data_IF_177863856016
#
_entry.id   IF_177863856016
#
_cell.length_a   1.000
_cell.length_b   1.000
_cell.length_c   1.000
_cell.angle_alpha   90.00
_cell.angle_beta   90.00
_cell.angle_gamma   90.00
#
_symmetry.space_group_name_H-M   'P 1'
#
loop_
_entity.id
_entity.type
_entity.pdbx_description
1 polymer ?
#
# COMPACT_ATOMS: atom_id res chain seq x y z
N UNK A 1 2.11 32.76 23.51
CA UNK A 1 2.81 31.73 24.05
C UNK A 1 4.40 31.67 23.51
N UNK A 2 4.83 30.75 24.40
CA UNK A 2 6.41 30.68 23.64
C UNK A 2 6.79 29.30 22.57
N UNK A 3 7.39 29.66 21.28
CA UNK A 3 7.83 28.59 20.33
C UNK A 3 7.57 27.37 20.77
N UNK A 4 8.48 27.49 22.05
CA UNK A 4 8.45 25.64 22.82
C UNK A 4 7.52 25.31 23.28
N UNK A 5 6.54 26.28 23.92
CA UNK A 5 5.02 25.91 24.49
C UNK A 5 4.22 25.21 23.21
N UNK A 6 4.06 26.18 22.20
CA UNK A 6 3.21 25.78 21.05
C UNK A 6 3.82 24.21 20.41
N UNK A 7 5.14 24.45 20.40
CA UNK A 7 5.52 22.96 19.50
C UNK A 7 5.12 21.99 20.46
N UNK A 8 5.26 21.84 21.70
CA UNK A 8 4.50 21.08 22.43
C UNK A 8 3.38 20.52 22.77
N UNK A 9 2.31 21.70 22.56
CA UNK A 9 1.01 21.61 23.02
C UNK A 9 0.50 20.53 21.29
N UNK A 10 1.32 21.42 19.97
CA UNK A 10 1.33 20.50 19.03
C UNK A 10 1.84 19.00 19.12
N UNK A 11 2.51 18.60 19.63
CA UNK A 11 2.84 17.05 19.64
C UNK A 11 1.89 16.66 20.92
N UNK A 12 1.58 17.60 21.67
CA UNK A 12 0.54 16.99 22.80
C UNK A 12 -0.87 16.73 22.06
N UNK A 13 -1.18 17.48 21.02
CA UNK A 13 -2.60 17.49 20.37
C UNK A 13 -2.54 15.90 19.44
N UNK A 14 -1.18 15.98 18.69
CA UNK A 14 -0.96 14.87 18.02
C UNK A 14 -1.14 13.63 18.49
N UNK A 15 -0.66 13.46 19.79
CA UNK A 15 -0.76 12.23 20.98
C UNK A 15 -2.03 12.05 21.08
N UNK A 16 -3.08 12.80 21.10
CA UNK A 16 -4.22 12.21 21.42
C UNK A 16 -5.20 11.68 20.59
N UNK A 17 -6.16 10.50 21.11
CA UNK A 17 -7.28 9.65 20.49
C UNK A 17 -7.91 10.89 19.67
N UNK A 18 -8.40 10.19 17.79
CA UNK A 18 -8.93 11.00 17.40
C UNK A 18 -10.58 10.64 17.29
N UNK A 19 -10.26 9.53 17.80
CA UNK A 19 -12.04 8.76 18.08
C UNK A 19 -12.26 8.24 19.38
N UNK A 20 -13.55 8.39 19.80
CA UNK A 20 -14.00 7.12 20.71
C UNK A 20 -13.39 5.88 21.02
N UNK A 21 -13.21 4.80 21.76
CA UNK A 21 -12.68 3.42 21.82
C UNK A 21 -13.88 2.79 21.36
N UNK A 22 -13.53 1.38 20.93
CA UNK A 22 -14.38 0.59 20.58
C UNK A 22 -15.24 0.07 21.92
N UNK A 23 -16.89 -1.01 21.17
CA UNK A 23 -17.14 -1.92 22.05
C UNK A 23 -16.20 -2.83 22.99
N UNK A 24 -16.59 -2.99 23.83
CA UNK A 24 -15.77 -4.29 24.78
C UNK A 24 -14.48 -3.75 25.12
N UNK A 25 -13.84 -3.21 24.87
CA UNK A 25 -12.66 -2.58 26.00
C UNK A 25 -12.97 -2.19 27.00
N UNK A 26 -12.52 -2.76 27.25
CA UNK A 26 -12.19 -3.09 29.08
C UNK A 26 -13.51 -3.21 29.38
N UNK A 27 -14.32 -3.98 29.47
CA UNK A 27 -15.96 -4.22 29.23
C UNK A 27 -16.81 -3.08 29.33
N UNK A 28 -16.65 -2.34 29.06
CA UNK A 28 -17.34 -0.80 28.34
C UNK A 28 -18.29 -1.09 26.94
N UNK A 29 -19.20 -0.28 27.07
CA UNK A 29 -19.73 -0.37 26.03
C UNK A 29 -19.21 0.96 25.13
N UNK A 30 -19.99 0.96 23.58
CA UNK A 30 -19.50 1.98 22.60
C UNK A 30 -20.41 3.17 22.93
N UNK A 31 -21.19 3.48 23.65
CA UNK A 31 -21.76 3.92 24.31
C UNK A 31 -21.21 4.92 25.59
N UNK A 32 -20.62 4.18 26.35
CA UNK A 32 -19.60 5.00 27.77
C UNK A 32 -19.12 4.99 27.46
N UNK A 33 -17.83 4.60 26.36
CA UNK A 33 -17.25 5.19 25.67
C UNK A 33 -16.84 7.04 24.35
N UNK A 34 -18.45 6.65 24.23
CA UNK A 34 -18.49 7.71 23.47
C UNK A 34 -18.38 8.95 24.42
N UNK A 35 -18.94 8.67 25.28
CA UNK A 35 -19.81 9.64 26.58
C UNK A 35 -18.44 9.84 27.29
N UNK A 36 -17.48 9.05 26.87
CA UNK A 36 -16.46 9.47 28.15
C UNK A 36 -15.23 10.32 27.32
N UNK A 37 -15.38 9.51 25.87
CA UNK A 37 -14.60 10.82 24.86
C UNK A 37 -15.41 12.40 24.70
N UNK A 38 -15.95 12.32 25.05
CA UNK A 38 -16.79 14.05 25.15
C UNK A 38 -16.93 14.57 26.23
N UNK A 39 -16.62 13.88 27.25
CA UNK A 39 -15.84 14.67 28.40
C UNK A 39 -14.57 14.97 28.76
N UNK A 40 -13.49 13.82 28.13
CA UNK A 40 -12.38 14.23 28.06
C UNK A 40 -11.92 15.00 26.78
N UNK A 41 -12.54 15.22 25.75
CA UNK A 41 -12.39 16.42 24.83
C UNK A 41 -12.58 17.71 25.69
N UNK A 42 -13.75 17.75 26.72
CA UNK A 42 -14.04 19.28 27.17
C UNK A 42 -13.16 19.67 28.04
N UNK A 43 -12.40 18.59 28.77
CA UNK A 43 -11.68 18.79 29.77
C UNK A 43 -10.52 19.29 29.11
N UNK A 44 -9.76 18.54 27.40
CA UNK A 44 -8.90 18.57 27.19
C UNK A 44 -8.82 20.34 26.97
N UNK A 45 -9.97 20.46 25.96
CA UNK A 45 -10.17 21.63 25.40
C UNK A 45 -9.86 22.78 26.77
N UNK A 46 -10.30 23.00 27.66
CA UNK A 46 -10.00 23.64 28.85
C UNK A 46 -8.92 23.66 29.37
N UNK A 47 -7.83 22.70 29.30
CA UNK A 47 -6.78 22.45 29.63
C UNK A 47 -5.91 23.32 28.37
N UNK A 48 -5.98 23.17 27.30
CA UNK A 48 -5.82 24.32 25.85
C UNK A 48 -6.08 25.58 25.80
N UNK A 49 -7.29 25.99 26.84
CA UNK A 49 -7.26 27.65 26.87
C UNK A 49 -6.45 28.11 28.01
N UNK A 50 -6.40 27.44 28.89
CA UNK A 50 -5.73 27.81 30.03
C UNK A 50 -4.06 27.64 30.01
N UNK A 51 -3.33 26.67 29.32
CA UNK A 51 -1.77 26.64 29.47
C UNK A 51 -1.26 27.97 28.80
N UNK A 52 -0.26 28.85 29.57
CA UNK A 52 0.41 29.68 28.92
C UNK A 52 2.12 29.32 28.76
N UNK A 53 2.46 28.13 29.75
CA UNK A 53 3.88 27.86 29.44
C UNK A 53 4.15 26.71 29.66
N UNK A 54 5.50 26.20 28.90
CA UNK A 54 5.80 24.81 28.39
C UNK A 54 5.63 24.08 29.76
N UNK A 55 6.21 24.90 31.53
CA UNK A 55 6.18 23.43 32.24
C UNK A 55 4.04 22.92 32.18
N UNK A 56 3.54 24.29 32.54
CA UNK A 56 2.61 23.78 32.61
C UNK A 56 1.60 22.78 31.40
N UNK A 57 2.28 23.20 30.50
CA UNK A 57 1.98 21.95 29.23
C UNK A 57 2.11 20.39 29.36
N UNK A 58 3.29 20.45 29.93
CA UNK A 58 3.44 19.29 30.66
C UNK A 58 3.17 18.67 31.78
N UNK A 59 1.82 19.10 32.04
CA UNK A 59 1.21 18.63 33.36
C UNK A 59 -0.06 18.44 32.91
N UNK A 60 -0.57 18.11 31.50
CA UNK A 60 -1.74 17.24 31.24
C UNK A 60 -2.17 16.60 32.06
N UNK A 61 -1.08 15.39 32.30
CA UNK A 61 -1.89 13.83 33.18
C UNK A 61 -2.09 14.19 34.11
N UNK A 62 -1.59 14.77 34.83
CA UNK A 62 -1.56 15.35 36.28
C UNK A 62 -3.40 16.52 36.20
N UNK A 63 -2.97 17.46 35.85
CA UNK A 63 -4.60 18.27 35.36
C UNK A 63 -6.03 17.49 35.51
N UNK A 64 -5.67 16.77 34.74
CA UNK A 64 -6.75 15.34 34.31
C UNK A 64 -6.80 14.85 35.67
N UNK A 65 -5.82 14.52 36.06
CA UNK A 65 -6.22 13.34 37.27
C UNK A 65 -6.99 14.68 38.48
N UNK A 66 -6.69 15.52 38.97
CA UNK A 66 -6.69 16.52 39.65
C UNK A 66 -8.13 16.50 38.80
N UNK A 67 -8.51 16.26 37.91
CA UNK A 67 -10.92 16.21 37.96
C UNK A 67 -11.01 15.79 38.70
N UNK A 68 -9.97 14.32 39.44
CA UNK A 68 -11.19 13.24 39.91
C UNK A 68 -10.35 12.98 41.54
N UNK A 69 -9.92 14.42 41.73
CA UNK A 69 -9.17 14.36 43.33
C UNK A 69 -8.03 13.29 43.58
N UNK A 70 -7.46 13.25 41.68
CA UNK A 70 -6.53 12.14 41.94
C UNK A 70 -4.97 12.03 41.39
N UNK A 71 -4.00 11.41 41.40
CA UNK A 71 -2.86 11.29 40.49
C UNK A 71 -2.98 10.55 39.68
N UNK A 72 -1.86 10.92 38.80
CA UNK A 72 -1.53 9.56 37.65
C UNK A 72 -1.22 8.60 37.70
N UNK A 73 -0.98 8.24 39.18
CA UNK A 73 -0.09 7.01 40.10
C UNK A 73 -1.19 6.27 40.61
N UNK A 74 -2.48 6.88 41.45
CA UNK A 74 -3.46 6.79 42.01
C UNK A 74 -4.05 6.29 40.56
N UNK A 75 -4.76 7.12 39.80
CA UNK A 75 -5.77 6.78 38.92
C UNK A 75 -5.80 5.10 38.02
N UNK A 76 -4.59 4.77 38.15
CA UNK A 76 -4.31 3.59 37.14
C UNK A 76 -4.86 2.19 38.30
N UNK A 77 -5.15 2.15 39.75
CA UNK A 77 -5.48 1.41 40.34
C UNK A 77 -7.22 1.82 40.50
N UNK A 78 -8.04 2.55 39.58
CA UNK A 78 -9.47 2.89 39.87
C UNK A 78 -10.35 2.40 39.06
N UNK A 79 -11.39 1.84 39.01
CA UNK A 79 -12.41 1.14 37.95
C UNK A 79 -12.33 1.76 37.16
N UNK A 80 -11.92 1.38 35.76
CA UNK A 80 -11.72 2.08 34.49
C UNK A 80 -13.25 3.16 34.14
N UNK A 81 -14.38 2.42 35.11
CA UNK A 81 -15.76 2.89 34.72
C UNK A 81 -15.88 4.40 35.44
N UNK A 82 -14.56 4.43 36.88
CA UNK A 82 -15.30 6.04 37.19
C UNK A 82 -14.21 6.73 36.67
N UNK A 83 -13.05 6.31 35.76
CA UNK A 83 -12.21 7.27 35.52
C UNK A 83 -11.77 7.25 33.75
N UNK A 84 -13.13 6.56 33.41
CA UNK A 84 -13.13 6.25 31.73
C UNK A 84 -12.55 7.33 31.11
N UNK A 85 -13.24 8.81 31.22
CA UNK A 85 -13.26 10.32 30.58
C UNK A 85 -11.38 10.14 30.67
N UNK A 86 -10.57 9.75 31.53
CA UNK A 86 -9.00 10.48 31.35
C UNK A 86 -8.22 9.19 30.77
N UNK A 87 -9.41 7.76 30.31
CA UNK A 87 -8.28 7.07 29.59
C UNK A 87 -9.02 7.24 27.65
N UNK A 88 -9.79 8.09 27.79
CA UNK A 88 -10.44 8.08 27.02
C UNK A 88 -10.21 8.67 25.14
N UNK A 89 -9.38 10.04 25.99
CA UNK A 89 -8.64 10.48 24.71
C UNK A 89 -7.32 10.27 25.04
N UNK A 90 -7.26 9.56 25.78
CA UNK A 90 -5.62 9.00 25.76
C UNK A 90 -5.23 7.92 24.55
N UNK A 91 -3.70 7.64 23.99
CA UNK A 91 -3.24 6.91 22.54
C UNK A 91 -3.30 5.10 23.60
N UNK A 92 -3.73 4.71 22.66
CA UNK A 92 -3.55 3.06 23.14
C UNK A 92 -5.14 2.24 22.41
N UNK A 93 -4.70 0.75 22.80
CA UNK A 93 -6.16 0.10 22.42
C UNK A 93 -6.62 -1.19 23.50
N UNK A 94 -6.88 -1.95 22.73
CA UNK A 94 -7.39 -3.30 23.89
C UNK A 94 -6.37 -3.93 24.61
N UNK A 95 -4.67 -3.69 24.80
CA UNK A 95 -3.90 -4.39 25.28
C UNK A 95 -3.09 -3.62 26.34
N UNK A 96 -3.07 -2.22 25.96
CA UNK A 96 -2.15 -1.34 26.50
C UNK A 96 -3.05 0.26 26.72
N UNK A 97 -3.19 0.69 27.89
CA UNK A 97 -3.75 2.79 28.12
C UNK A 97 -2.46 3.40 27.95
N UNK A 98 -2.16 4.31 27.67
CA UNK A 98 -0.92 5.49 27.72
C UNK A 98 -1.85 6.91 28.76
N UNK A 99 -0.70 6.93 29.82
CA UNK A 99 -1.71 8.42 30.40
C UNK A 99 -2.03 9.82 29.24
N UNK A 100 -2.49 10.61 29.28
CA UNK A 100 -2.60 11.47 28.16
C UNK A 100 -1.41 12.57 28.30
N UNK A 101 -1.08 12.93 27.13
CA UNK A 101 0.28 13.22 27.44
C UNK A 101 1.52 12.40 27.25
N UNK A 102 1.71 11.07 27.52
CA UNK A 102 2.74 10.67 26.56
C UNK A 102 3.05 10.34 25.51
N UNK A 103 4.20 10.79 25.11
CA UNK A 103 4.99 10.99 23.78
C UNK A 103 6.02 9.78 23.55
N UNK A 104 5.48 9.32 22.18
CA UNK A 104 6.36 8.68 21.45
C UNK A 104 7.41 9.24 21.57
N UNK A 105 9.11 8.38 21.62
CA UNK A 105 10.24 8.88 21.32
C UNK A 105 10.23 10.01 20.16
N UNK A 106 9.45 9.93 19.05
CA UNK A 106 9.57 10.88 17.94
C UNK A 106 8.66 11.97 18.07
N UNK A 107 7.66 11.84 19.14
CA UNK A 107 6.69 13.44 19.63
C UNK A 107 7.34 13.91 20.80
N UNK A 108 8.75 13.47 21.38
CA UNK A 108 9.10 13.82 22.10
C UNK A 108 10.08 14.68 21.71
N UNK A 109 11.05 14.08 20.98
CA UNK A 109 12.04 14.98 20.19
C UNK A 109 11.39 15.71 19.01
N UNK A 110 10.50 15.68 18.41
CA UNK A 110 9.59 17.09 18.04
C UNK A 110 9.27 18.17 19.33
N UNK A 111 8.87 18.05 20.15
CA UNK A 111 8.33 18.60 21.17
C UNK A 111 9.64 19.92 21.50
N UNK A 112 10.90 19.40 21.07
CA UNK A 112 12.01 20.02 21.31
C UNK A 112 12.52 20.40 20.60
N UNK A 113 12.70 20.23 19.25
CA UNK A 113 13.27 20.36 18.02
C UNK A 113 12.47 21.31 16.87
N UNK A 114 11.19 21.08 16.90
CA UNK A 114 10.20 21.77 15.70
C UNK A 114 10.53 23.12 15.52
N UNK A 115 10.60 24.27 17.08
CA UNK A 115 10.81 25.33 16.49
C UNK A 115 12.40 25.66 15.65
N UNK A 116 12.74 24.68 15.62
CA UNK A 116 14.47 24.83 16.11
C UNK A 116 14.82 24.82 14.03
N UNK A 117 14.03 23.80 13.98
CA UNK A 117 13.30 23.20 12.24
C UNK A 117 12.51 23.99 11.25
N UNK A 118 12.01 25.33 12.21
CA UNK A 118 11.51 26.57 11.50
C UNK A 118 10.34 26.24 11.57
N UNK A 119 9.21 25.29 12.41
CA UNK A 119 7.93 25.17 12.61
C UNK A 119 7.99 26.42 13.58
N UNK A 120 6.14 27.28 13.22
CA UNK A 120 5.23 26.97 12.23
C UNK A 120 5.35 26.82 10.84
N UNK A 121 6.10 28.19 10.62
CA UNK A 121 6.49 28.46 8.59
C UNK A 121 6.72 27.61 7.96
N UNK A 122 7.29 26.25 8.19
CA UNK A 122 7.48 24.80 7.48
C UNK A 122 6.73 23.60 7.86
N UNK A 123 5.34 23.82 7.70
CA UNK A 123 4.48 22.48 7.84
C UNK A 123 5.04 21.21 7.70
N UNK A 124 6.21 21.23 6.85
CA UNK A 124 6.82 19.91 6.16
C UNK A 124 7.80 19.28 7.92
N UNK A 125 8.00 20.33 8.48
CA UNK A 125 8.35 19.58 9.86
C UNK A 125 7.74 18.72 10.84
N UNK A 126 6.15 18.82 10.67
CA UNK A 126 5.82 17.68 11.23
C UNK A 126 5.47 16.34 10.85
N UNK A 127 5.91 16.22 9.57
CA UNK A 127 6.41 14.85 8.63
C UNK A 127 7.60 14.34 8.68
N UNK A 128 8.75 15.18 9.34
CA UNK A 128 10.78 14.71 9.44
C UNK A 128 10.53 13.43 10.50
N UNK A 129 11.00 12.96 10.14
CA UNK A 129 11.81 12.16 11.21
C UNK A 129 12.92 12.02 11.44
N UNK A 130 13.90 13.49 10.95
CA UNK A 130 14.95 13.44 11.25
C UNK A 130 15.58 14.59 12.11
N UNK A 131 15.76 14.58 13.34
CA UNK A 131 16.27 15.74 14.07
C UNK A 131 18.00 15.52 14.62
N UNK A 132 18.28 16.68 15.24
CA UNK A 132 19.59 17.17 15.54
C UNK A 132 19.71 15.88 16.71
N UNK A 133 21.01 15.65 17.32
CA UNK A 133 21.10 15.15 18.18
C UNK A 133 22.98 14.79 18.79
N UNK A 134 22.99 15.57 20.13
CA UNK A 134 24.32 16.00 21.02
C UNK A 134 24.85 14.72 21.34
N UNK A 135 26.01 14.79 21.11
CA UNK A 135 27.10 13.45 21.48
C UNK A 135 27.38 14.39 22.75
N UNK A 136 28.31 13.12 23.69
CA UNK A 136 28.88 13.26 24.69
C UNK A 136 30.07 14.03 24.54
N UNK A 137 30.74 14.13 23.66
CA UNK A 137 31.47 14.74 23.21
C UNK A 137 31.99 16.59 22.73
N UNK A 138 30.48 16.81 22.63
CA UNK A 138 29.61 18.04 22.42
C UNK A 138 29.89 18.69 20.89
N UNK A 139 29.64 17.18 20.10
CA UNK A 139 29.75 17.48 18.41
C UNK A 139 28.04 17.02 18.46
N UNK A 140 27.62 17.51 17.38
CA UNK A 140 26.05 16.56 17.07
C UNK A 140 26.52 15.96 15.73
N UNK A 141 25.06 15.13 15.69
CA UNK A 141 24.81 14.48 14.71
C UNK A 141 23.18 14.77 14.21
N UNK A 142 23.07 14.74 12.68
CA UNK A 142 21.48 14.09 12.05
C UNK A 142 21.42 13.39 12.62
N UNK A 143 20.29 12.78 13.24
CA UNK A 143 19.31 11.47 13.46
C UNK A 143 18.56 11.03 13.20
N UNK A 144 18.11 9.68 12.32
CA UNK A 144 16.72 9.19 12.19
C UNK A 144 16.14 8.58 12.96
N UNK A 145 14.88 8.67 12.94
CA UNK A 145 13.80 8.16 14.60
C UNK A 145 13.35 7.37 13.57
N UNK A 146 13.43 5.91 14.77
CA UNK A 146 12.94 4.78 14.25
C UNK A 146 12.29 3.80 15.32
N UNK A 147 11.11 4.11 15.58
CA UNK A 147 10.38 3.98 17.09
C UNK A 147 10.95 4.47 18.01
N UNK A 148 11.76 3.60 19.18
CA UNK A 148 12.22 4.06 20.06
C UNK A 148 13.80 4.22 19.80
N UNK A 149 14.41 3.48 18.61
CA UNK A 149 15.55 3.69 18.31
C UNK A 149 16.15 5.19 17.43
N UNK A 150 17.50 5.27 17.60
CA UNK A 150 18.02 6.51 17.02
C UNK A 150 18.91 6.28 16.15
N UNK A 151 19.32 6.59 14.70
CA UNK A 151 19.99 5.89 13.67
C UNK A 151 20.92 7.27 13.10
N UNK A 152 22.28 6.98 13.31
CA UNK A 152 23.06 7.99 12.92
C UNK A 152 23.15 8.20 11.43
N UNK A 153 22.87 9.66 10.89
CA UNK A 153 22.82 9.83 9.37
C UNK A 153 23.41 10.52 8.83
N UNK A 154 24.12 10.87 9.07
CA UNK A 154 25.33 12.16 9.25
C UNK A 154 26.84 11.89 9.69
N UNK A 155 27.41 12.34 9.56
CA UNK A 155 29.00 12.15 10.23
C UNK A 155 28.94 13.36 11.51
N UNK A 156 29.89 13.33 12.53
CA UNK A 156 29.65 14.69 13.17
C UNK A 156 30.29 16.00 12.76
N UNK A 157 29.15 17.08 13.93
CA UNK A 157 29.11 18.08 13.40
C UNK A 157 29.27 18.87 14.19
N UNK A 158 30.12 20.07 14.01
CA UNK A 158 30.28 20.47 15.08
C UNK A 158 29.60 21.97 15.56
N UNK A 159 28.60 22.28 15.40
CA UNK A 159 27.37 23.04 15.71
C UNK A 159 26.45 22.95 15.48
N UNK A 160 24.84 23.15 16.01
CA UNK A 160 23.52 23.08 16.34
C UNK A 160 22.72 23.35 15.39
N UNK A 161 23.35 24.61 14.43
CA UNK A 161 22.91 24.90 13.65
C UNK A 161 23.55 24.04 12.13
N UNK A 162 24.54 23.78 11.88
CA UNK A 162 24.68 22.99 10.98
C UNK A 162 24.34 21.70 11.06
N UNK A 163 23.73 21.07 12.32
CA UNK A 163 22.68 19.76 12.45
C UNK A 163 21.95 20.40 11.94
N UNK A 164 20.96 21.42 12.09
CA UNK A 164 19.70 21.10 11.60
C UNK A 164 19.52 22.01 10.47
N UNK A 165 20.25 22.49 9.64
CA UNK A 165 20.59 22.20 8.63
C UNK A 165 20.77 20.68 7.51
N UNK A 166 21.31 20.18 8.45
CA UNK A 166 21.76 18.32 7.82
C UNK A 166 20.54 17.77 8.12
N UNK A 167 20.16 17.78 9.06
CA UNK A 167 18.68 17.49 9.62
C UNK A 167 17.22 18.11 8.32
N UNK A 168 17.31 19.35 8.09
CA UNK A 168 16.61 19.60 7.27
C UNK A 168 16.73 18.76 5.58
N UNK A 169 18.33 18.46 5.13
CA UNK A 169 18.96 18.08 4.36
C UNK A 169 18.24 16.49 4.21
N UNK A 170 18.88 16.00 5.23
CA UNK A 170 18.59 14.77 5.25
C UNK A 170 17.00 14.17 4.76
N UNK A 171 16.27 15.62 6.07
CA UNK A 171 14.60 15.19 5.60
C UNK A 171 13.99 15.40 4.49
N UNK A 172 14.46 16.30 3.69
CA UNK A 172 14.10 16.64 2.28
C UNK A 172 14.68 15.39 1.69
N UNK A 173 15.87 15.09 1.69
CA UNK A 173 16.25 13.80 0.93
C UNK A 173 15.51 12.54 0.95
N UNK A 174 15.04 12.14 2.82
CA UNK A 174 14.16 11.20 3.05
C UNK A 174 12.39 11.51 2.27
N UNK A 175 11.55 12.68 2.97
CA UNK A 175 10.73 12.88 2.16
C UNK A 175 10.60 13.48 0.53
N UNK A 176 11.91 13.37 0.18
CA UNK A 176 11.94 13.59 -1.19
C UNK A 176 12.51 12.41 -2.16
N UNK A 177 12.71 11.07 -1.14
CA UNK A 177 12.92 9.84 -1.81
C UNK A 177 11.09 9.05 -1.59
N UNK A 178 10.88 9.77 -0.33
CA UNK A 178 9.27 9.00 0.09
C UNK A 178 8.42 9.79 -1.17
N UNK A 179 8.81 11.17 -1.25
CA UNK A 179 7.57 12.08 -2.03
C UNK A 179 7.94 11.74 -3.84
N UNK A 180 9.44 11.58 -3.98
CA UNK A 180 9.28 10.77 -5.67
C UNK A 180 9.14 9.93 -5.68
N UNK A 181 8.98 8.52 -4.99
CA UNK A 181 8.26 7.28 -4.71
C UNK A 181 6.59 7.85 -4.76
N UNK A 182 5.94 8.90 -3.69
CA UNK A 182 4.70 8.60 -4.10
C UNK A 182 4.36 10.56 -5.00
N UNK A 183 5.05 10.97 -5.56
CA UNK A 183 4.80 12.03 -6.64
C UNK A 183 5.28 11.09 -8.08
N UNK A 184 6.13 9.84 -8.33
CA UNK A 184 6.24 9.51 -9.44
C UNK A 184 4.77 8.69 -9.48
N UNK A 185 3.65 8.52 -8.65
CA UNK A 185 2.51 7.64 -8.73
C UNK A 185 1.50 8.71 -8.08
N UNK A 186 1.59 10.69 -8.51
CA UNK A 186 0.61 11.84 -7.64
C UNK A 186 0.78 12.73 -8.75
N UNK A 187 1.84 13.01 -9.35
CA UNK A 187 1.45 13.86 -10.20
C UNK A 187 0.90 13.68 -11.25
N UNK A 188 -0.14 14.48 -12.23
CA UNK A 188 -1.39 14.78 -12.91
C UNK A 188 -0.89 13.05 -14.08
N UNK A 189 -1.45 11.87 -13.25
CA UNK A 189 -1.14 10.61 -14.36
C UNK A 189 -1.76 11.04 -15.58
N UNK A 190 -1.10 10.99 -16.91
CA UNK A 190 -2.02 11.18 -17.84
C UNK A 190 -3.03 10.39 -17.98
N UNK A 191 -4.06 10.59 -18.91
CA UNK A 191 -5.27 10.16 -18.90
C UNK A 191 -5.22 8.83 -19.97
N UNK A 192 -5.61 7.78 -19.82
CA UNK A 192 -6.13 6.70 -20.47
C UNK A 192 -5.87 7.35 -22.19
N UNK A 193 -4.70 7.05 -23.05
CA UNK A 193 -4.87 6.92 -24.28
C UNK A 193 -4.95 5.77 -25.08
N UNK A 194 -6.44 5.33 -25.89
CA UNK A 194 -6.40 4.22 -26.46
C UNK A 194 -7.67 4.10 -27.17
N UNK A 195 -8.14 3.51 -27.63
CA UNK A 195 -9.81 2.97 -28.48
C UNK A 195 -10.47 3.47 -27.02
N UNK A 196 -11.95 4.31 -27.22
CA UNK A 196 -12.84 4.36 -26.34
C UNK A 196 -13.38 2.81 -26.58
N UNK A 197 -13.52 2.47 -25.13
CA UNK A 197 -14.11 1.21 -24.93
C UNK A 197 -15.31 0.78 -23.91
N UNK A 198 -15.90 1.97 -23.24
CA UNK A 198 -17.16 2.52 -22.87
C UNK A 198 -18.43 2.99 -24.06
N UNK A 199 -17.78 3.86 -24.59
CA UNK A 199 -18.47 4.45 -25.65
C UNK A 199 -19.59 5.63 -24.97
N UNK A 200 -19.06 6.15 -24.12
CA UNK A 200 -19.34 7.29 -22.88
C UNK A 200 -20.33 6.46 -21.58
N UNK A 201 -20.42 5.20 -21.89
CA UNK A 201 -21.35 4.54 -20.39
C UNK A 201 -20.43 4.50 -18.94
N UNK A 202 -21.07 4.65 -18.25
CA UNK A 202 -20.26 3.89 -16.97
C UNK A 202 -20.76 3.27 -16.75
N UNK A 203 -19.45 2.24 -16.23
CA UNK A 203 -19.75 0.90 -15.72
C UNK A 203 -20.13 0.83 -14.18
N UNK A 204 -21.01 -0.44 -13.55
CA UNK A 204 -21.74 -0.85 -12.98
C UNK A 204 -20.26 -1.94 -12.57
N UNK A 205 -20.66 -2.09 -10.98
CA UNK A 205 -19.87 -3.43 -10.73
C UNK A 205 -20.27 -4.97 -11.31
N UNK A 206 -21.69 -4.97 -11.61
CA UNK A 206 -22.40 -6.02 -12.93
C UNK A 206 -21.42 -6.41 -13.90
N UNK A 207 -21.63 -4.89 -14.75
CA UNK A 207 -20.37 -5.13 -15.82
C UNK A 207 -19.58 -5.82 -15.65
N UNK A 208 -18.50 -5.73 -14.70
CA UNK A 208 -17.70 -6.19 -14.28
C UNK A 208 -17.06 -7.81 -14.49
N UNK A 209 -18.63 -8.17 -13.30
CA UNK A 209 -18.97 -9.61 -13.30
C UNK A 209 -19.05 -10.23 -14.83
N UNK A 210 -19.98 -9.55 -15.38
CA UNK A 210 -21.07 -9.89 -17.10
C UNK A 210 -20.07 -10.38 -17.72
N UNK A 211 -19.14 -9.42 -17.77
CA UNK A 211 -17.76 -8.99 -19.06
C UNK A 211 -16.60 -9.95 -18.87
N UNK A 212 -16.13 -9.62 -17.57
CA UNK A 212 -14.95 -10.13 -17.21
C UNK A 212 -14.57 -11.82 -16.93
N UNK A 213 -16.03 -11.79 -15.99
CA UNK A 213 -15.80 -13.25 -15.14
C UNK A 213 -15.91 -13.52 -14.00
N UNK A 214 -15.80 -12.26 -13.29
CA UNK A 214 -15.48 -11.76 -11.87
C UNK A 214 -16.63 -12.72 -11.24
N UNK A 215 -16.04 -13.37 -10.03
CA UNK A 215 -17.08 -14.39 -9.29
C UNK A 215 -17.52 -12.68 -8.32
N UNK A 216 -16.84 -12.04 -8.37
CA UNK A 216 -17.74 -11.00 -7.27
C UNK A 216 -16.61 -9.42 -7.43
N UNK A 217 -17.44 -8.31 -7.54
CA UNK A 217 -16.90 -7.26 -6.66
C UNK A 217 -17.36 -6.60 -5.87
N UNK A 218 -16.09 -6.35 -4.69
CA UNK A 218 -16.21 -5.94 -3.26
C UNK A 218 -15.23 -4.83 -3.04
N UNK A 219 -16.07 -3.69 -2.36
CA UNK A 219 -15.79 -1.95 -1.71
C UNK A 219 -15.08 -1.94 -0.19
N UNK A 220 -13.90 -1.38 -0.55
CA UNK A 220 -13.37 -0.79 0.85
C UNK A 220 -14.06 0.43 1.39
N UNK A 221 -14.46 0.00 2.88
CA UNK A 221 -15.24 0.85 3.82
C UNK A 221 -14.76 2.49 3.89
N UNK A 222 -13.20 2.56 3.11
CA UNK A 222 -12.52 3.62 2.86
C UNK A 222 -12.91 4.31 1.77
N UNK A 223 -13.27 3.84 0.55
CA UNK A 223 -13.66 4.66 -0.82
C UNK A 223 -14.71 5.32 -1.07
N UNK A 224 -15.02 6.84 -0.71
CA UNK A 224 -15.90 7.23 -0.99
C UNK A 224 -17.00 6.89 -1.73
N UNK A 225 -18.11 7.28 -1.92
CA UNK A 225 -19.41 6.97 -2.98
C UNK A 225 -18.67 8.15 -4.37
N UNK A 226 -18.78 9.23 -4.27
CA UNK A 226 -18.00 10.07 -5.20
C UNK A 226 -16.72 9.71 -6.30
N UNK A 227 -16.48 8.45 -5.45
CA UNK A 227 -15.01 8.15 -6.43
C UNK A 227 -15.02 6.67 -6.87
N UNK A 228 -15.79 6.24 -6.82
CA UNK A 228 -16.21 4.46 -6.72
C UNK A 228 -16.81 4.51 -8.78
N UNK A 229 -17.60 5.58 -8.88
CA UNK A 229 -17.72 5.65 -10.33
C UNK A 229 -16.23 5.55 -11.37
N UNK A 230 -15.36 6.10 -10.81
CA UNK A 230 -14.29 6.80 -12.30
C UNK A 230 -13.39 5.31 -11.64
N UNK A 231 -12.88 4.65 -10.26
CA UNK A 231 -12.56 3.11 -10.43
C UNK A 231 -13.24 2.29 -11.35
N UNK A 232 -14.32 2.28 -11.27
CA UNK A 232 -14.80 1.12 -11.93
C UNK A 232 -14.48 1.81 -13.39
N UNK A 233 -14.53 2.94 -14.08
CA UNK A 233 -14.54 3.26 -15.52
C UNK A 233 -13.04 2.75 -15.45
N UNK A 234 -12.13 3.02 -14.81
CA UNK A 234 -10.95 3.31 -14.64
C UNK A 234 -10.31 1.91 -15.04
N UNK A 235 -11.04 0.98 -14.06
CA UNK A 235 -10.87 -0.56 -14.13
C UNK A 235 -11.02 -1.40 -15.24
N UNK A 236 -12.61 -0.82 -15.08
CA UNK A 236 -12.83 -1.70 -16.77
C UNK A 236 -11.63 -1.83 -17.80
N UNK A 237 -11.76 -0.42 -18.47
CA UNK A 237 -10.44 0.47 -19.52
C UNK A 237 -9.30 -0.48 -19.31
N UNK A 238 -8.71 -0.51 -18.26
CA UNK A 238 -7.52 -1.28 -17.92
C UNK A 238 -7.92 -2.79 -18.05
N UNK A 239 -8.85 -3.00 -17.68
CA UNK A 239 -9.30 -4.89 -17.84
C UNK A 239 -9.24 -5.32 -19.54
N UNK A 240 -10.19 -4.44 -20.12
CA UNK A 240 -9.71 -4.16 -21.65
C UNK A 240 -8.76 -4.33 -22.37
N UNK A 241 -7.78 -3.20 -21.89
CA UNK A 241 -6.37 -2.88 -22.61
C UNK A 241 -5.85 -4.62 -22.13
N UNK A 242 -5.88 -5.08 -20.97
CA UNK A 242 -5.24 -6.51 -20.52
C UNK A 242 -5.48 -7.27 -21.52
N UNK A 243 -6.94 -7.40 -21.72
CA UNK A 243 -7.67 -8.45 -22.41
C UNK A 243 -6.79 -8.43 -24.38
N UNK A 244 -6.74 -7.36 -24.71
CA UNK A 244 -6.38 -6.82 -25.70
C UNK A 244 -5.05 -7.36 -25.78
N UNK A 245 -3.89 -6.89 -24.64
CA UNK A 245 -3.01 -7.22 -24.89
C UNK A 245 -2.53 -8.36 -24.86
N UNK A 246 -3.39 -9.34 -24.21
CA UNK A 246 -3.05 -10.73 -23.78
C UNK A 246 -4.06 -11.79 -25.03
N UNK A 247 -4.20 -10.98 -26.04
CA UNK A 247 -5.42 -11.22 -26.89
C UNK A 247 -6.52 -12.70 -26.62
N UNK A 248 -6.89 -12.36 -25.68
CA UNK A 248 -7.73 -13.23 -24.81
C UNK A 248 -9.63 -13.13 -24.78
N UNK A 249 -10.44 -13.47 -25.13
CA UNK A 249 -11.32 -13.07 -24.37
C UNK A 249 -11.77 -12.42 -23.78
N UNK A 250 -12.61 -11.33 -23.26
CA UNK A 250 -12.48 -10.59 -21.50
C UNK A 250 -13.04 -11.30 -20.75
N UNK A 251 -13.74 -12.40 -20.93
CA UNK A 251 -14.73 -13.41 -19.95
C UNK A 251 -13.71 -14.20 -19.48
N UNK A 252 -12.44 -14.25 -19.88
CA UNK A 252 -10.99 -15.03 -19.29
C UNK A 252 -10.00 -14.36 -18.38
N UNK A 253 -10.24 -12.82 -18.02
CA UNK A 253 -9.60 -12.18 -17.16
C UNK A 253 -9.82 -12.66 -15.62
N UNK A 254 -11.04 -13.48 -15.64
CA UNK A 254 -11.21 -13.59 -14.32
C UNK A 254 -10.55 -15.52 -13.97
N UNK A 255 -9.87 -15.76 -14.80
CA UNK A 255 -9.23 -16.79 -14.96
C UNK A 255 -9.96 -18.37 -14.12
N UNK A 256 -11.19 -18.07 -14.66
CA UNK A 256 -11.77 -19.35 -14.05
C UNK A 256 -13.34 -19.02 -14.10
N UNK A 257 -13.85 -19.80 -13.57
CA UNK A 257 -15.76 -19.58 -13.79
C UNK A 257 -16.08 -20.35 -11.97
N UNK A 258 -17.36 -19.15 -11.99
CA UNK A 258 -18.36 -19.66 -10.74
C UNK A 258 -17.41 -19.55 -9.17
N UNK A 259 -17.33 -20.61 -8.94
CA UNK A 259 -16.35 -20.42 -6.92
C UNK A 259 -14.78 -20.27 -7.50
N UNK A 260 -14.33 -20.58 -8.43
CA UNK A 260 -12.87 -21.15 -8.87
C UNK A 260 -12.41 -19.25 -9.58
N UNK A 261 -13.60 -18.65 -9.71
CA UNK A 261 -13.43 -17.76 -10.76
C UNK A 261 -12.49 -16.67 -9.88
N UNK A 262 -11.74 -15.70 -10.37
CA UNK A 262 -10.65 -14.38 -10.08
C UNK A 262 -12.30 -14.28 -9.31
N UNK A 263 -12.04 -13.20 -7.97
CA UNK A 263 -12.71 -11.76 -7.53
C UNK A 263 -11.87 -10.46 -7.60
N UNK A 264 -12.42 -9.41 -7.42
CA UNK A 264 -12.29 -8.18 -8.09
C UNK A 264 -12.44 -7.38 -6.43
N UNK A 265 -11.42 -5.99 -5.84
CA UNK A 265 -11.84 -5.20 -4.87
C UNK A 265 -11.36 -4.29 -5.16
N UNK A 266 -11.64 -3.02 -5.29
CA UNK A 266 -11.66 -1.17 -4.89
C UNK A 266 -11.42 -0.78 -3.54
N UNK A 267 -10.39 -0.81 -2.91
CA UNK A 267 -9.95 0.03 -1.86
C UNK A 267 -10.35 -0.93 -1.01
N UNK A 268 -10.54 -2.44 -1.11
CA UNK A 268 -11.01 -2.84 0.36
C UNK A 268 -10.17 -3.58 1.24
N UNK A 269 -10.12 -3.95 2.36
CA UNK A 269 -8.74 -4.45 3.07
C UNK A 269 -7.38 -4.13 3.31
N UNK A 270 -7.49 -2.69 3.41
CA UNK A 270 -6.36 -2.44 3.75
C UNK A 270 -5.38 -3.06 4.75
N UNK A 271 -4.15 -2.67 4.24
CA UNK A 271 -3.04 -2.87 5.22
C UNK A 271 -2.11 -1.39 4.21
N UNK A 272 -1.95 -1.01 5.18
CA UNK A 272 -1.48 0.49 5.32
C UNK A 272 -0.29 0.70 4.37
N UNK A 273 0.31 0.08 3.58
CA UNK A 273 1.40 0.11 2.83
C UNK A 273 1.39 -0.38 2.10
N UNK A 274 0.67 -1.58 1.12
CA UNK A 274 0.32 -1.73 -0.32
C UNK A 274 -0.02 -0.93 -1.28
N UNK A 275 0.27 -1.45 -2.54
CA UNK A 275 -0.01 -0.38 -3.76
C UNK A 275 -1.10 -0.34 -4.57
N UNK A 276 -1.15 -1.84 -5.09
CA UNK A 276 -2.29 -3.14 -4.93
C UNK A 276 -2.40 -4.48 -4.36
N UNK A 277 -2.80 -5.47 -4.27
CA UNK A 277 -2.02 -7.14 -3.65
C UNK A 277 -3.43 -8.17 -4.18
N UNK A 278 -2.84 -8.79 -4.35
CA UNK A 278 -3.43 -10.03 -5.04
C UNK A 278 -3.54 -11.12 -3.55
N UNK A 279 -4.81 -11.36 -2.93
CA UNK A 279 -4.91 -12.47 -1.92
C UNK A 279 -5.14 -13.80 -2.50
N UNK A 280 -4.06 -14.75 -2.12
CA UNK A 280 -3.96 -16.11 -2.50
C UNK A 280 -5.12 -16.89 -1.90
N UNK A 281 -5.40 -16.68 -0.39
CA UNK A 281 -6.54 -17.59 -0.25
C UNK A 281 -7.75 -16.72 -0.32
N UNK A 282 -8.17 -15.93 -0.70
CA UNK A 282 -9.49 -15.44 -1.35
C UNK A 282 -9.66 -15.39 -2.64
N UNK A 283 -8.43 -15.41 -3.49
CA UNK A 283 -8.39 -15.48 -5.14
C UNK A 283 -8.97 -14.06 -5.48
N UNK A 284 -8.71 -13.05 -4.61
CA UNK A 284 -9.23 -11.66 -5.22
C UNK A 284 -7.87 -10.87 -5.48
N UNK A 285 -8.17 -9.75 -6.40
CA UNK A 285 -6.95 -8.76 -6.57
C UNK A 285 -7.82 -7.42 -5.93
N UNK A 286 -6.92 -6.53 -5.05
CA UNK A 286 -7.42 -5.46 -4.74
C UNK A 286 -6.56 -4.80 -4.73
N UNK A 287 -7.52 -3.52 -5.86
CA UNK A 287 -6.97 -2.37 -6.71
C UNK A 287 -6.61 -1.20 -5.37
N UNK A 288 -5.84 -0.86 -4.66
CA UNK A 288 -6.29 0.86 -3.98
C UNK A 288 -6.37 2.28 -4.94
N UNK A 289 -7.44 2.53 -4.41
CA UNK A 289 -7.27 3.94 -4.69
C UNK A 289 -6.15 4.79 -6.13
N UNK A 290 -5.81 5.99 -5.31
CA UNK A 290 -4.87 6.12 -6.43
C UNK A 290 -3.06 5.59 -6.42
N UNK A 291 -3.02 5.09 -5.37
CA UNK A 291 -1.78 4.19 -5.03
C UNK A 291 -1.45 3.18 -6.07
N UNK A 292 -2.52 2.77 -6.13
CA UNK A 292 -2.52 1.17 -6.89
C UNK A 292 -2.32 1.27 -8.66
N UNK A 293 -2.40 2.79 -9.02
CA UNK A 293 -2.11 2.55 -10.27
C UNK A 293 -0.87 2.38 -10.81
N UNK A 294 -0.93 1.77 -12.10
CA UNK A 294 0.26 0.59 -12.27
C UNK A 294 0.35 -0.25 -12.18
N UNK A 295 -0.64 -1.03 -11.37
CA UNK A 295 0.20 -2.27 -10.65
C UNK A 295 -0.66 -3.36 -11.10
N UNK A 296 -1.80 -3.25 -11.79
CA UNK A 296 -3.13 -4.00 -12.05
C UNK A 296 -2.30 -5.49 -12.74
N UNK A 297 -1.87 -5.06 -14.00
CA UNK A 297 -1.03 -6.36 -15.00
C UNK A 297 0.17 -7.17 -13.88
N UNK A 298 0.71 -6.40 -12.83
CA UNK A 298 1.28 -7.16 -11.77
C UNK A 298 0.74 -8.45 -11.24
N UNK A 299 -0.05 -7.46 -10.43
CA UNK A 299 -1.25 -8.39 -9.37
C UNK A 299 -2.17 -9.36 -10.20
N UNK A 300 -2.76 -9.44 -11.52
CA UNK A 300 -2.91 -10.21 -12.18
C UNK A 300 -2.13 -11.36 -12.91
N UNK A 301 -0.86 -10.73 -13.28
CA UNK A 301 0.10 -12.05 -13.19
C UNK A 301 0.38 -13.12 -11.85
N UNK A 302 0.11 -12.30 -10.74
CA UNK A 302 0.21 -13.37 -9.60
C UNK A 302 -1.00 -14.45 -9.38
N UNK A 303 -1.92 -13.61 -9.88
CA UNK A 303 -3.54 -14.66 -10.06
C UNK A 303 -3.19 -15.87 -10.66
N UNK A 304 -2.58 -15.22 -11.84
CA UNK A 304 -2.68 -16.53 -13.37
C UNK A 304 -1.37 -17.31 -12.77
N UNK A 305 -0.05 -16.80 -12.16
CA UNK A 305 1.04 -18.03 -11.92
C UNK A 305 0.58 -18.54 -10.75
N UNK A 306 -0.42 -18.49 -10.04
CA UNK A 306 -0.98 -19.31 -8.75
C UNK A 306 -2.24 -20.46 -9.32
N UNK A 307 -2.80 -19.72 -10.16
CA UNK A 307 -4.10 -20.69 -10.97
C UNK A 307 -3.28 -21.87 -11.86
N UNK A 308 -2.38 -21.45 -12.91
CA UNK A 308 -1.31 -22.38 -13.11
C UNK A 308 -0.74 -23.53 -12.00
N UNK A 309 -0.24 -23.08 -10.86
CA UNK A 309 0.37 -24.16 -10.64
C UNK A 309 -1.41 -24.45 -9.41
N UNK A 310 -2.04 -24.25 -9.17
CA UNK A 310 -3.58 -24.78 -8.56
C UNK A 310 -3.73 -26.28 -9.96
N UNK A 311 -3.74 -26.02 -11.30
CA UNK A 311 -3.57 -26.92 -11.95
C UNK A 311 -2.47 -27.82 -12.43
N UNK A 312 -1.60 -27.72 -11.84
CA UNK A 312 -0.33 -28.43 -11.19
C UNK A 312 -0.17 -29.23 -10.52
N UNK A 313 -1.73 -29.46 -9.46
CA UNK A 313 -1.90 -29.89 -8.29
C UNK A 313 -1.46 -29.25 -7.10
N UNK A 314 -0.36 -28.13 -7.29
CA UNK A 314 -0.18 -27.39 -5.73
C UNK A 314 -0.99 -26.60 -5.75
N UNK A 315 -1.43 -26.22 -4.17
CA UNK A 315 -2.12 -25.09 -4.05
C UNK A 315 -0.66 -23.62 -4.07
N UNK A 316 0.47 -23.72 -4.44
CA UNK A 316 1.08 -22.78 -4.55
C UNK A 316 1.59 -21.67 -6.18
N UNK A 317 2.48 -21.19 -6.24
CA UNK A 317 2.64 -20.31 -7.31
C UNK A 317 3.61 -21.68 -8.42
N UNK A 318 3.29 -21.50 -9.58
CA UNK A 318 4.01 -22.13 -10.39
C UNK A 318 5.36 -22.77 -10.17
N UNK A 319 6.34 -21.69 -9.68
CA UNK A 319 7.37 -22.02 -9.42
C UNK A 319 7.90 -22.96 -8.56
N UNK A 320 7.12 -23.16 -7.32
CA UNK A 320 6.87 -23.74 -6.05
C UNK A 320 6.16 -25.49 -6.88
N UNK A 321 5.08 -25.11 -7.52
CA UNK A 321 4.37 -26.23 -8.07
C UNK A 321 4.91 -27.34 -8.62
N UNK A 322 6.52 -26.74 -9.66
CA UNK A 322 7.05 -27.82 -10.78
C UNK A 322 7.97 -29.02 -9.48
N UNK A 323 8.27 -28.18 -8.21
CA UNK A 323 8.90 -29.31 -7.69
C UNK A 323 8.22 -30.59 -7.19
N UNK A 324 7.03 -30.33 -7.58
CA UNK A 324 6.23 -31.94 -7.16
C UNK A 324 6.25 -32.74 -8.39
N UNK A 325 5.38 -33.65 -8.16
CA UNK A 325 5.24 -34.89 -9.64
C UNK A 325 4.26 -34.65 -10.57
N UNK A 326 4.23 -34.13 -11.55
CA UNK A 326 2.99 -34.17 -12.41
C UNK A 326 2.72 -34.76 -13.67
N UNK A 327 1.81 -35.62 -13.80
CA UNK A 327 1.90 -36.15 -15.25
C UNK A 327 1.47 -35.71 -16.52
N UNK A 328 1.95 -35.16 -17.71
CA UNK A 328 1.01 -34.62 -18.50
C UNK A 328 1.26 -33.02 -18.64
N UNK A 329 1.79 -32.43 -19.43
CA UNK A 329 1.75 -30.65 -19.56
C UNK A 329 1.03 -30.81 -20.38
N UNK A 330 0.10 -29.79 -20.82
CA UNK A 330 -0.39 -29.39 -22.13
C UNK A 330 -1.00 -28.05 -21.66
N UNK A 331 -0.58 -27.03 -22.50
CA UNK A 331 -1.13 -25.76 -22.63
C UNK A 331 0.03 -24.73 -22.54
N UNK A 332 0.24 -24.07 -21.64
CA UNK A 332 1.14 -22.62 -20.99
C UNK A 332 1.94 -22.91 -19.88
N UNK A 333 2.09 -24.10 -19.86
CA UNK A 333 3.25 -24.88 -18.68
C UNK A 333 4.72 -24.75 -19.06
N UNK A 334 4.83 -25.44 -20.51
CA UNK A 334 6.08 -25.16 -20.85
C UNK A 334 7.05 -23.35 -21.41
N UNK A 335 5.56 -22.52 -21.62
CA UNK A 335 6.10 -21.28 -21.47
C UNK A 335 6.47 -20.47 -19.79
N UNK A 336 5.81 -21.12 -19.07
CA UNK A 336 5.96 -20.67 -17.68
C UNK A 336 7.05 -20.94 -17.52
N UNK A 337 7.81 -22.55 -17.76
CA UNK A 337 8.83 -22.71 -17.36
C UNK A 337 9.90 -22.19 -17.88
N UNK A 338 9.96 -21.61 -19.15
CA UNK A 338 11.31 -21.28 -19.97
C UNK A 338 11.55 -20.12 -19.29
N UNK A 339 9.95 -19.13 -19.15
CA UNK A 339 10.31 -17.69 -18.58
C UNK A 339 11.04 -17.64 -16.97
N UNK A 340 10.55 -18.85 -15.94
CA UNK A 340 11.43 -18.99 -15.10
C UNK A 340 12.51 -19.76 -14.73
N UNK A 341 12.89 -20.36 -16.15
CA UNK A 341 14.26 -20.43 -16.33
C UNK A 341 15.21 -19.51 -16.66
N UNK A 342 14.75 -18.61 -17.92
CA UNK A 342 15.66 -17.26 -17.92
C UNK A 342 15.56 -16.31 -16.91
N UNK A 343 14.65 -16.29 -16.05
CA UNK A 343 14.29 -15.46 -15.01
C UNK A 343 15.82 -16.22 -13.75
N UNK A 344 16.11 -17.43 -13.53
CA UNK A 344 16.89 -17.89 -13.03
C UNK A 344 18.41 -17.12 -12.58
N UNK A 345 18.71 -17.10 -13.70
CA UNK A 345 20.08 -16.40 -14.10
C UNK A 345 19.96 -14.86 -14.72
N UNK A 346 19.19 -14.47 -15.25
CA UNK A 346 18.44 -12.96 -15.05
C UNK A 346 19.71 -11.83 -14.56
N UNK A 347 19.81 -10.88 -15.26
CA UNK A 347 20.31 -9.10 -14.92
C UNK A 347 18.71 -9.12 -13.93
N UNK A 348 17.75 -8.97 -14.04
CA UNK A 348 16.83 -9.19 -13.17
C UNK A 348 16.91 -9.38 -11.98
N UNK A 349 17.33 -10.60 -11.95
CA UNK A 349 17.42 -11.06 -10.56
C UNK A 349 18.62 -10.87 -9.86
N UNK A 350 19.53 -10.60 -10.52
CA UNK A 350 20.88 -9.96 -9.95
C UNK A 350 20.81 -8.00 -9.23
N UNK A 351 19.48 -7.27 -9.86
CA UNK A 351 18.94 -6.17 -9.56
C UNK A 351 18.35 -6.38 -8.40
N UNK A 352 17.43 -7.39 -8.63
CA UNK A 352 16.44 -7.74 -7.79
C UNK A 352 17.64 -7.77 -5.98
N UNK A 353 18.49 -8.79 -6.26
CA UNK A 353 18.95 -9.14 -5.12
C UNK A 353 20.34 -7.96 -4.25
N UNK A 354 20.38 -7.33 -5.50
CA UNK A 354 21.08 -5.60 -4.58
C UNK A 354 19.73 -5.16 -4.59
N UNK A 355 18.69 -4.60 -4.76
CA UNK A 355 17.82 -3.91 -3.89
C UNK A 355 17.64 -4.84 -2.56
N UNK A 356 17.46 -5.70 -2.60
CA UNK A 356 17.45 -6.46 -0.89
C UNK A 356 18.31 -6.53 -0.42
N UNK A 357 18.85 -6.24 -0.23
CA UNK A 357 20.86 -5.95 -0.04
C UNK A 357 20.68 -4.64 0.86
N UNK A 358 19.70 -3.63 0.27
CA UNK A 358 19.61 -2.42 1.14
C UNK A 358 18.97 -2.68 2.20
N UNK A 359 19.45 -1.93 3.36
CA UNK A 359 19.36 -2.17 4.73
C UNK A 359 18.09 -1.94 5.13
N UNK A 360 16.74 -1.35 4.25
CA UNK A 360 15.44 -1.45 4.47
C UNK A 360 14.36 -2.04 3.70
N UNK A 361 15.38 -2.83 2.49
CA UNK A 361 14.32 -3.51 1.76
C UNK A 361 13.93 -4.99 1.84
N UNK A 362 12.32 -4.91 1.71
CA UNK A 362 11.69 -6.29 2.02
C UNK A 362 12.24 -7.60 1.23
N UNK A 363 12.22 -8.85 2.16
CA UNK A 363 13.13 -9.70 1.45
C UNK A 363 12.40 -10.92 0.49
N UNK A 364 11.13 -9.71 -0.09
CA UNK A 364 10.27 -10.44 -1.52
C UNK A 364 11.11 -9.97 -2.86
N UNK A 365 11.87 -8.89 -3.20
CA UNK A 365 12.10 -8.57 -4.32
C UNK A 365 13.30 -9.89 -5.26
N UNK A 366 13.94 -10.77 -4.46
CA UNK A 366 14.11 -11.92 -5.82
C UNK A 366 13.35 -13.28 -5.70
N UNK A 367 11.84 -13.08 -5.34
CA UNK A 367 11.54 -14.06 -5.40
C UNK A 367 10.87 -14.51 -6.79
N UNK A 368 11.26 -15.70 -7.01
CA UNK A 368 10.64 -15.74 -8.49
C UNK A 368 9.39 -15.34 -9.38
N UNK A 369 8.43 -15.15 -8.39
CA UNK A 369 6.51 -15.07 -8.34
C UNK A 369 7.29 -13.52 -8.64
N UNK A 370 7.74 -12.57 -8.04
CA UNK A 370 7.92 -11.13 -8.45
C UNK A 370 8.40 -10.97 -8.94
N UNK A 371 9.79 -11.70 -9.25
CA UNK A 371 10.50 -11.63 -10.93
C UNK A 371 9.79 -11.61 -11.72
N UNK A 372 8.57 -12.56 -11.92
CA UNK A 372 7.69 -12.71 -13.18
C UNK A 372 6.92 -11.56 -13.25
N UNK A 373 6.43 -11.20 -11.85
CA UNK A 373 5.30 -10.15 -12.15
C UNK A 373 5.62 -8.79 -12.88
N UNK A 374 7.20 -8.55 -12.27
CA UNK A 374 7.38 -7.34 -12.94
C UNK A 374 7.91 -7.60 -14.30
N UNK A 375 8.23 -8.76 -15.02
CA UNK A 375 8.67 -9.05 -16.17
C UNK A 375 7.14 -9.08 -16.81
N UNK A 376 6.02 -9.50 -16.55
CA UNK A 376 4.86 -9.00 -17.22
C UNK A 376 4.05 -7.99 -17.00
N UNK A 377 4.61 -7.41 -16.21
CA UNK A 377 4.54 -5.90 -15.90
C UNK A 377 5.04 -5.32 -17.06
N UNK A 378 6.46 -5.43 -17.13
CA UNK A 378 7.29 -4.19 -18.41
C UNK A 378 6.73 -4.77 -19.45
N UNK A 379 6.37 -6.04 -19.68
CA UNK A 379 5.90 -6.23 -21.62
C UNK A 379 4.93 -5.82 -21.73
N UNK A 380 3.51 -6.06 -20.70
CA UNK A 380 2.40 -5.38 -21.43
C UNK A 380 2.56 -3.61 -20.95
N UNK A 381 3.26 -2.94 -20.89
CA UNK A 381 3.86 -1.96 -20.63
C UNK A 381 4.64 -1.51 -22.19
N UNK A 382 5.46 -2.05 -22.36
CA UNK A 382 5.79 -2.42 -24.09
C UNK A 382 5.14 -2.35 -24.77
N UNK A 383 4.10 -3.19 -24.62
CA UNK A 383 2.80 -3.00 -25.87
C UNK A 383 2.24 -2.35 -25.77
N UNK A 384 1.25 -2.04 -24.78
CA UNK A 384 0.97 -0.85 -24.92
C UNK A 384 1.89 0.12 -25.86
N UNK A 385 2.73 0.52 -25.14
CA UNK A 385 3.71 1.56 -25.99
C UNK A 385 3.95 1.90 -27.54
N UNK A 386 4.06 0.49 -27.73
CA UNK A 386 4.46 -0.30 -29.25
C UNK A 386 3.07 0.30 -30.46
N UNK A 387 1.68 -0.02 -29.07
CA UNK A 387 0.52 0.22 -29.94
C UNK A 387 -0.43 2.04 -29.91
N UNK A 388 1.10 2.97 -29.61
CA UNK A 388 1.08 4.39 -28.73
C UNK A 388 -0.42 4.63 -27.77
N UNK A 389 -0.59 3.20 -27.12
CA UNK A 389 -1.51 3.51 -26.20
C UNK A 389 -0.83 3.79 -24.63
N UNK A 390 -1.91 4.25 -23.72
CA UNK A 390 -1.12 4.72 -22.19
C UNK A 390 -2.29 4.20 -20.82
N UNK A 391 -2.20 3.48 -20.28
CA UNK A 391 -3.06 2.13 -19.26
C UNK A 391 -2.53 2.74 -18.09
N UNK A 392 -3.13 3.81 -17.14
CA UNK A 392 -2.17 4.28 -15.87
C UNK A 392 -2.73 3.42 -15.16
N UNK A 393 -4.25 2.68 -14.98
CA UNK A 393 -3.84 1.90 -14.06
C UNK A 393 -3.56 0.20 -14.32
N UNK A 394 -3.71 -0.16 -15.48
CA UNK A 394 -3.23 -0.96 -15.80
C UNK A 394 -1.96 -1.27 -15.57
N UNK A 395 -0.63 -0.32 -16.41
CA UNK A 395 0.67 -0.37 -15.66
C UNK A 395 1.16 1.36 -16.40
N UNK A 396 2.46 1.20 -15.39
CA UNK A 396 3.83 2.53 -15.71
C UNK A 396 4.61 2.33 -15.09
N UNK A 397 5.47 3.31 -15.93
CA UNK A 397 7.03 3.36 -14.73
C UNK A 397 7.60 2.50 -14.69
N UNK A 398 7.74 1.02 -15.45
CA UNK A 398 8.65 0.10 -15.72
C UNK A 398 9.85 0.58 -17.15
N UNK A 399 9.68 1.46 -17.95
CA UNK A 399 11.02 1.90 -19.04
C UNK A 399 11.88 2.44 -18.34
N UNK A 400 13.22 2.18 -18.60
CA UNK A 400 13.72 2.64 -18.55
C UNK A 400 14.35 3.85 -18.50
N UNK A 401 13.43 5.09 -18.72
CA UNK A 401 14.25 6.65 -18.71
C UNK A 401 12.90 6.37 -17.58
N UNK A 402 12.47 6.00 -16.71
CA UNK A 402 11.67 5.84 -15.32
C UNK A 402 12.67 5.85 -14.19
N UNK A 403 13.90 5.05 -14.57
CA UNK A 403 15.30 4.79 -13.66
C UNK A 403 16.60 4.99 -14.26
N UNK A 404 16.43 6.09 -15.10
CA UNK A 404 17.95 6.71 -15.23
C UNK A 404 18.50 7.27 -13.90
N UNK A 405 17.93 7.60 -12.80
CA UNK A 405 18.99 8.67 -12.25
C UNK A 405 19.47 7.24 -11.36
N UNK A 406 18.88 6.06 -11.00
CA UNK A 406 19.80 5.05 -10.47
C UNK A 406 19.41 3.63 -11.20
N UNK A 407 20.12 3.86 -12.13
CA UNK A 407 19.81 2.49 -12.71
C UNK A 407 20.52 0.90 -12.58
N UNK A 408 21.16 0.99 -11.29
CA UNK A 408 21.26 -0.28 -10.48
C UNK A 408 20.18 -0.60 -9.84
N UNK A 409 19.62 0.58 -9.44
CA UNK A 409 18.32 0.11 -8.24
C UNK A 409 16.84 -0.47 -8.92
N UNK A 410 17.13 -0.30 -10.55
CA UNK A 410 15.74 -0.46 -11.33
C UNK A 410 15.08 -2.29 -11.14
N UNK A 411 13.92 -1.95 -10.40
CA UNK A 411 12.99 -3.36 -10.09
C UNK A 411 12.74 -4.19 -11.23
N UNK A 412 12.91 -3.33 -12.86
CA UNK A 412 12.50 -4.27 -13.95
C UNK A 412 13.60 -4.58 -14.87
N UNK A 413 13.63 -5.21 -16.14
CA UNK A 413 14.49 -5.60 -16.60
C UNK A 413 14.69 -4.12 -17.53
N UNK A 414 15.57 -4.50 -18.39
CA UNK A 414 16.71 -3.69 -19.20
C UNK A 414 17.42 -4.27 -20.32
N UNK A 415 17.45 -3.57 -21.18
CA UNK A 415 18.42 -3.65 -22.80
C UNK A 415 17.50 -5.23 -23.01
N UNK A 416 18.67 -5.70 -23.93
CA UNK A 416 18.00 -7.39 -24.29
C UNK A 416 17.52 -8.02 -23.74
N UNK A 417 17.57 -8.32 -22.48
CA UNK A 417 17.09 -9.02 -21.17
C UNK A 417 15.22 -8.83 -21.51
N UNK A 418 14.86 -7.40 -21.55
CA UNK A 418 13.90 -6.79 -21.45
C UNK A 418 12.78 -7.75 -22.28
N UNK A 419 13.38 -7.30 -23.64
CA UNK A 419 12.95 -8.16 -25.26
C UNK A 419 12.96 -10.03 -24.73
N UNK A 420 14.13 -10.70 -24.40
CA UNK A 420 14.15 -11.93 -24.20
C UNK A 420 12.68 -12.36 -23.54
N UNK A 421 12.87 -12.01 -22.01
CA UNK A 421 11.95 -12.48 -20.83
C UNK A 421 10.15 -11.99 -22.35
N UNK A 422 10.17 -11.05 -22.47
CA UNK A 422 8.84 -10.56 -23.25
C UNK A 422 8.29 -11.72 -24.59
N UNK A 423 9.42 -12.79 -25.18
CA UNK A 423 9.43 -13.48 -25.58
C UNK A 423 8.77 -14.42 -25.32
N UNK A 424 8.96 -14.84 -23.87
CA UNK A 424 7.99 -15.99 -23.52
C UNK A 424 6.54 -15.68 -23.17
N UNK A 425 6.42 -14.74 -22.72
CA UNK A 425 4.74 -13.60 -23.01
C UNK A 425 4.71 -13.57 -23.98
N UNK A 426 4.99 -13.43 -25.60
CA UNK A 426 4.34 -13.65 -26.51
C UNK A 426 3.83 -15.55 -26.99
N UNK A 427 5.29 -16.60 -26.20
CA UNK A 427 4.53 -17.99 -26.87
C UNK A 427 3.46 -17.91 -25.77
N UNK A 428 3.16 -17.59 -24.28
CA UNK A 428 2.25 -17.66 -23.95
C UNK A 428 0.86 -17.24 -24.39
N UNK A 429 0.70 -15.89 -24.97
CA UNK A 429 -0.47 -15.62 -25.58
C UNK A 429 -0.61 -16.52 -27.00
N UNK A 430 0.53 -16.76 -27.27
CA UNK A 430 -0.24 -18.03 -28.44
C UNK A 430 -0.71 -19.24 -28.00
N UNK A 431 -0.26 -19.69 -27.03
CA UNK A 431 -0.88 -20.63 -26.78
C UNK A 431 -2.25 -20.33 -25.58
N UNK A 432 -2.71 -19.40 -25.11
CA UNK A 432 -3.76 -19.45 -24.87
C UNK A 432 -5.04 -18.87 -26.07
N UNK A 433 -4.39 -18.23 -26.76
CA UNK A 433 -5.17 -18.37 -28.05
C UNK A 433 -5.68 -19.64 -28.71
N UNK A 434 -4.59 -20.59 -28.80
CA UNK A 434 -5.32 -21.98 -29.29
C UNK A 434 -5.88 -22.19 -28.28
N UNK A 435 -5.93 -22.19 -26.89
CA UNK A 435 -6.50 -22.78 -25.76
C UNK A 435 -8.28 -21.98 -26.52
N UNK A 436 -8.27 -20.80 -26.16
CA UNK A 436 -9.48 -20.13 -26.52
C UNK A 436 -10.38 -20.70 -28.10
N UNK A 437 -9.40 -20.44 -29.18
CA UNK A 437 -9.73 -21.15 -30.27
C UNK A 437 -10.45 -22.71 -30.32
N UNK A 438 -9.79 -23.77 -29.37
CA UNK A 438 -9.98 -25.04 -29.19
C UNK A 438 -11.50 -24.99 -28.51
N UNK A 439 -12.05 -23.93 -27.68
CA UNK A 439 -13.36 -23.58 -26.48
C UNK A 439 -13.99 -23.41 -27.37
N UNK A 440 -13.79 -22.96 -28.62
CA UNK A 440 -15.34 -22.18 -29.46
C UNK A 440 -16.18 -23.70 -30.33
N UNK A 441 -17.23 -23.26 -29.82
CA UNK A 441 -17.75 -24.80 -30.90
C UNK A 441 -17.59 -24.71 -31.89
N UNK A 442 -17.77 -25.16 -33.15
CA UNK A 442 -17.77 -24.83 -34.85
C UNK A 442 -19.42 -24.58 -34.62
N UNK A 443 -19.22 -23.67 -36.19
CA UNK A 443 -20.92 -23.05 -36.31
C UNK A 443 -21.58 -23.90 -36.54
N UNK A 444 -22.62 -24.17 -36.29
CA UNK A 444 -23.60 -25.08 -36.48
C UNK A 444 -23.88 -26.26 -35.36
N UNK A 445 -23.24 -26.27 -34.21
CA UNK A 445 -23.99 -27.23 -32.99
C UNK A 445 -24.32 -26.39 -32.09
N UNK A 446 -26.30 -26.28 -32.22
CA UNK A 446 -27.01 -26.09 -31.04
C UNK A 446 -26.19 -26.27 -29.84
N UNK A 447 -26.59 -25.03 -29.56
CA UNK A 447 -26.26 -25.42 -27.77
C UNK A 447 -27.91 -25.35 -26.88
N UNK A 448 -28.07 -26.47 -26.43
CA UNK A 448 -29.44 -26.74 -25.38
C UNK A 448 -29.50 -26.01 -24.53
N UNK A 449 -30.21 -25.20 -23.76
CA UNK A 449 -30.30 -24.42 -23.03
C UNK A 449 -30.95 -25.77 -21.67
N UNK A 450 -30.25 -25.76 -20.86
CA UNK A 450 -30.98 -26.84 -19.59
C UNK A 450 -32.15 -25.66 -19.37
N UNK A 451 -33.32 -26.94 -19.21
CA UNK A 451 -34.65 -26.90 -19.75
C UNK A 451 -35.36 -26.21 -18.80
N UNK A 452 -36.37 -25.23 -19.14
CA UNK A 452 -36.98 -24.48 -18.44
C UNK A 452 -38.29 -26.17 -17.79
N UNK A 453 -38.37 -26.54 -17.18
CA UNK A 453 -39.54 -26.93 -16.68
C UNK A 453 -40.96 -25.81 -16.04
N UNK A 454 -41.48 -26.22 -17.45
CA UNK A 454 -43.05 -25.55 -17.00
C UNK A 454 -44.15 -26.61 -17.22
N UNK A 455 -45.14 -26.30 -16.52
CA UNK A 455 -46.29 -27.06 -15.58
C UNK A 455 -46.23 -28.20 -14.91
#
# INVERSE_FOLDING_TARGET
>A
MAPACAAYLAMLYDSLATAPKADGIFKLTADEWSSAYLTAVRLIRQFFEEVQTLEEAKTLAQWFARHYGETPRSIVNRPIRDVAPYWAAAPGGRRRMRSPGSFTTRQHLLSIYMPMLGWPESKDVLKTNVVPCELEDGTWRAVQIKGDSLIYVSGAIATLQDALHECERESHRMLGTSAALRSRRSASIQPRSGPDVRFGRDISGDDLMREFGFRGVQWGESVPQSERQSLLNEGWDALCDLAEILCIPRRWIALGAGDDALGIAFGARGVARALAHYEPALNIINLTRLRGRGCLAHEWFHSADRRAGRRHGADSYMEIAWRMPCEGLQGIEPQLQGLYSALRTSELRKQARRIEALPQAQKYWSTMCELGARAFESWVQDSLVLDGRFSPLLVHGTLEKDHMQHPDESPYPRGAERFQLGEHFEGLVVALRAMANASTPAPGQQMRLPGFKGA
#
